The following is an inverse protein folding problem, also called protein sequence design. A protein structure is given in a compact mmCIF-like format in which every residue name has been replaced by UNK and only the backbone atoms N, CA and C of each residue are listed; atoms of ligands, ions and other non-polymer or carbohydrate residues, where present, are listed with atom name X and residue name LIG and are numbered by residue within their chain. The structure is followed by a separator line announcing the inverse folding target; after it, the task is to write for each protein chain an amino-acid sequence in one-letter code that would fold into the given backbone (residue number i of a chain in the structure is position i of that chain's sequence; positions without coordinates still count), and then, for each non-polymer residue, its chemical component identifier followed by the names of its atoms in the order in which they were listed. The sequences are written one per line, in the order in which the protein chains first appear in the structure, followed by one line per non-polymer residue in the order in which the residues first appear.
data_IF_952214521787
#
_entry.id   IF_952214521787
#
_cell.length_a   1.000
_cell.length_b   1.000
_cell.length_c   1.000
_cell.angle_alpha   90.00
_cell.angle_beta   90.00
_cell.angle_gamma   90.00
#
_symmetry.space_group_name_H-M   'P 1'
#
loop_
_entity.id
_entity.type
_entity.pdbx_description
1 polymer ?
#
# COMPACT_ATOMS: atom_id res chain seq x y z
N UNK A 1 13.59 -30.75 0.05
CA UNK A 1 13.90 -30.83 1.46
C UNK A 1 14.73 -32.05 1.67
N UNK A 2 15.73 -31.86 2.60
CA UNK A 2 16.23 -33.09 3.01
C UNK A 2 15.65 -33.81 3.65
N UNK A 3 15.34 -35.13 3.21
CA UNK A 3 15.13 -36.46 4.23
C UNK A 3 15.43 -36.56 5.70
N UNK A 4 15.64 -36.88 6.33
CA UNK A 4 16.08 -38.32 7.42
C UNK A 4 16.46 -39.04 7.07
N UNK A 5 17.94 -39.82 7.28
CA UNK A 5 17.81 -41.02 7.19
C UNK A 5 17.42 -42.04 8.42
N UNK A 6 16.60 -42.54 8.58
CA UNK A 6 16.10 -43.39 9.24
C UNK A 6 17.45 -44.64 9.99
N UNK A 7 17.55 -44.37 11.31
CA UNK A 7 18.28 -45.33 12.19
C UNK A 7 19.63 -44.67 12.91
N UNK A 8 20.33 -45.49 13.74
CA UNK A 8 21.39 -44.87 14.50
C UNK A 8 22.26 -43.82 14.00
N UNK A 9 22.43 -42.86 14.42
CA UNK A 9 23.60 -41.81 13.92
C UNK A 9 24.75 -42.06 14.05
N UNK A 10 25.47 -42.48 12.83
CA UNK A 10 26.99 -42.80 12.76
C UNK A 10 27.90 -41.33 13.79
N UNK A 11 28.67 -42.11 14.21
CA UNK A 11 29.65 -40.71 14.70
C UNK A 11 30.10 -39.87 13.19
N UNK A 12 30.23 -40.69 12.24
CA UNK A 12 31.20 -39.99 11.04
C UNK A 12 30.09 -40.30 9.65
N UNK A 13 30.24 -38.99 8.73
CA UNK A 13 29.71 -38.99 7.51
C UNK A 13 30.76 -39.02 6.63
N UNK A 14 30.28 -39.99 5.14
CA UNK A 14 31.14 -40.23 4.37
C UNK A 14 31.33 -38.40 3.02
N UNK A 15 30.03 -38.14 2.89
CA UNK A 15 29.75 -36.92 2.08
C UNK A 15 28.90 -36.11 2.81
N UNK A 16 28.87 -35.07 1.89
CA UNK A 16 27.71 -33.73 2.31
C UNK A 16 26.27 -34.12 2.34
N UNK A 17 25.83 -34.90 1.34
CA UNK A 17 24.80 -35.41 1.10
C UNK A 17 24.03 -35.88 3.07
N UNK A 18 24.81 -36.75 3.07
CA UNK A 18 24.95 -37.84 4.06
C UNK A 18 24.96 -37.43 5.65
N UNK A 19 25.92 -36.13 5.67
CA UNK A 19 26.04 -35.17 7.11
C UNK A 19 24.74 -34.73 7.16
N UNK A 20 24.02 -33.86 6.02
CA UNK A 20 22.85 -33.16 6.02
C UNK A 20 21.42 -34.48 6.37
N UNK A 21 21.70 -35.44 6.21
CA UNK A 21 20.68 -36.44 6.39
C UNK A 21 20.85 -36.76 8.03
N UNK A 22 21.83 -36.65 8.48
CA UNK A 22 22.05 -36.72 10.10
C UNK A 22 22.34 -35.57 11.04
N UNK A 23 22.22 -34.59 10.52
CA UNK A 23 22.21 -33.33 11.27
C UNK A 23 20.46 -33.34 11.55
N UNK A 24 20.22 -32.70 12.61
CA UNK A 24 19.28 -32.39 13.58
C UNK A 24 18.49 -30.80 13.44
N UNK A 25 18.13 -30.58 12.70
CA UNK A 25 17.20 -30.57 11.63
C UNK A 25 17.73 -31.29 10.59
N UNK A 26 17.39 -32.31 9.68
CA UNK A 26 17.97 -32.53 8.24
C UNK A 26 18.44 -31.05 7.40
N UNK A 27 19.30 -31.43 7.07
CA UNK A 27 20.00 -30.30 5.90
C UNK A 27 20.69 -30.69 4.17
N UNK A 28 20.43 -29.36 3.72
CA UNK A 28 20.01 -29.72 2.42
C UNK A 28 21.78 -29.46 2.43
N UNK A 29 22.48 -30.55 1.38
CA UNK A 29 24.10 -29.99 0.83
C UNK A 29 24.17 -28.70 0.82
N UNK A 30 23.34 -27.73 0.23
CA UNK A 30 23.80 -26.11 -0.01
C UNK A 30 23.99 -25.69 1.45
N UNK A 31 23.86 -25.54 2.17
CA UNK A 31 23.68 -25.36 3.66
C UNK A 31 24.72 -25.05 3.95
N UNK A 32 25.44 -27.33 4.45
CA UNK A 32 26.86 -27.71 4.33
C UNK A 32 27.82 -26.58 3.73
N UNK A 33 27.71 -26.99 2.15
CA UNK A 33 28.60 -25.67 1.62
C UNK A 33 28.68 -24.48 1.49
N UNK A 34 27.48 -23.89 2.01
CA UNK A 34 27.84 -22.01 2.46
C UNK A 34 28.57 -21.95 3.80
N UNK A 35 28.04 -23.30 5.17
CA UNK A 35 28.71 -23.12 6.06
C UNK A 35 30.56 -23.50 6.06
N UNK A 36 30.96 -24.25 5.21
CA UNK A 36 32.32 -24.61 4.94
C UNK A 36 32.79 -23.28 4.32
N UNK A 37 32.44 -22.45 4.14
CA UNK A 37 32.94 -21.03 3.54
C UNK A 37 33.14 -20.04 4.57
N UNK A 38 31.97 -20.30 6.16
CA UNK A 38 32.86 -19.74 6.96
C UNK A 38 33.85 -20.01 7.81
N UNK A 39 33.99 -18.87 8.88
CA UNK A 39 35.70 -19.46 9.83
C UNK A 39 35.06 -19.90 10.86
N UNK A 40 35.86 -21.21 10.88
CA UNK A 40 35.84 -21.68 12.47
C UNK A 40 34.98 -22.99 12.08
N UNK A 41 35.16 -23.18 10.36
CA UNK A 41 34.27 -24.66 10.30
C UNK A 41 35.00 -26.15 10.40
N UNK A 42 34.03 -27.11 10.81
CA UNK A 42 35.00 -28.27 11.62
C UNK A 42 35.34 -29.22 10.43
N UNK A 43 35.17 -28.40 9.12
CA UNK A 43 35.92 -28.87 7.90
C UNK A 43 35.95 -30.39 8.12
N UNK A 44 36.92 -31.24 7.59
CA UNK A 44 36.90 -32.59 6.92
C UNK A 44 38.17 -33.30 7.90
N UNK A 45 37.60 -34.58 8.97
CA UNK A 45 38.19 -35.28 9.28
C UNK A 45 39.70 -35.20 8.32
N UNK A 46 41.18 -36.24 9.65
CA UNK A 46 42.31 -36.39 8.82
C UNK A 46 41.90 -38.27 7.70
N UNK A 47 41.14 -38.62 7.78
CA UNK A 47 40.45 -39.59 7.00
C UNK A 47 39.15 -39.23 6.01
N UNK A 48 39.21 -37.82 5.72
CA UNK A 48 38.67 -36.80 4.91
C UNK A 48 36.91 -37.55 5.28
N UNK A 49 35.95 -37.65 6.16
CA UNK A 49 35.12 -37.76 6.19
C UNK A 49 34.54 -36.51 7.34
N UNK A 50 33.37 -36.44 7.72
CA UNK A 50 32.89 -35.31 8.35
C UNK A 50 32.50 -35.68 9.55
N UNK A 51 32.65 -35.39 10.63
CA UNK A 51 32.47 -35.82 12.23
C UNK A 51 30.92 -35.10 12.25
N UNK A 52 30.09 -36.00 12.78
CA UNK A 52 28.58 -35.19 12.55
C UNK A 52 28.09 -34.32 13.90
N UNK A 53 28.84 -34.81 15.37
CA UNK A 53 28.66 -33.79 16.36
C UNK A 53 29.32 -32.53 16.44
N UNK A 54 30.36 -32.61 15.55
CA UNK A 54 30.44 -31.09 15.50
C UNK A 54 29.98 -29.94 14.63
N UNK A 55 29.75 -30.85 13.50
CA UNK A 55 29.06 -30.14 12.33
C UNK A 55 27.48 -30.12 13.26
N UNK A 56 27.25 -30.62 13.72
CA UNK A 56 25.48 -30.23 14.35
C UNK A 56 25.91 -29.36 15.27
N UNK A 57 27.18 -28.95 16.20
CA UNK A 57 27.07 -28.20 17.33
C UNK A 57 27.32 -26.73 16.57
N UNK A 58 28.40 -26.82 15.71
CA UNK A 58 28.31 -25.58 14.57
C UNK A 58 27.23 -25.07 13.43
N UNK A 59 26.84 -25.72 12.96
CA UNK A 59 25.64 -25.46 12.51
C UNK A 59 23.85 -25.04 13.32
N UNK A 60 24.15 -25.70 14.42
CA UNK A 60 22.93 -25.26 15.33
C UNK A 60 23.37 -23.66 15.67
N UNK A 61 25.16 -23.29 16.02
CA UNK A 61 25.14 -21.92 16.50
C UNK A 61 24.92 -21.08 15.69
N UNK A 62 25.30 -21.50 14.43
CA UNK A 62 25.11 -19.80 12.98
C UNK A 62 23.96 -20.33 12.17
N UNK A 63 23.26 -21.09 12.57
CA UNK A 63 21.88 -21.37 11.61
C UNK A 63 20.54 -21.73 11.80
N UNK A 64 20.51 -22.05 13.56
CA UNK A 64 19.72 -22.04 14.47
C UNK A 64 18.17 -21.00 14.11
N UNK A 65 18.76 -19.90 13.71
CA UNK A 65 17.32 -18.60 13.19
C UNK A 65 16.79 -19.30 12.31
N UNK A 66 17.27 -20.21 10.85
CA UNK A 66 16.69 -20.55 9.88
C UNK A 66 15.73 -21.84 9.91
N UNK A 67 15.63 -22.31 11.02
CA UNK A 67 14.82 -23.88 11.21
C UNK A 67 13.59 -23.54 12.38
N UNK A 68 13.11 -22.49 12.96
CA UNK A 68 12.19 -22.61 13.49
C UNK A 68 10.90 -22.90 12.23
N UNK A 69 10.52 -24.16 12.71
CA UNK A 69 9.21 -24.64 11.60
C UNK A 69 8.17 -23.95 11.82
N UNK A 70 8.22 -23.37 12.74
CA UNK A 70 6.37 -22.33 13.18
C UNK A 70 6.52 -21.33 12.37
N UNK A 71 7.59 -20.49 12.27
CA UNK A 71 7.64 -20.06 10.62
C UNK A 71 7.41 -19.94 9.60
N UNK A 72 6.65 -20.69 8.95
CA UNK A 72 5.85 -21.53 7.92
C UNK A 72 6.39 -20.89 7.12
N UNK A 73 6.55 -21.55 5.32
CA UNK A 73 6.43 -20.27 4.36
C UNK A 73 4.72 -19.68 3.78
N UNK A 74 4.04 -19.92 5.08
CA UNK A 74 2.63 -18.91 4.65
C UNK A 74 3.13 -17.46 5.19
N UNK A 75 3.78 -17.38 6.12
CA UNK A 75 4.53 -15.81 7.01
C UNK A 75 4.80 -15.22 5.40
N UNK A 76 6.01 -15.86 4.60
CA UNK A 76 6.62 -14.78 3.63
C UNK A 76 5.63 -15.00 2.42
N UNK A 77 5.33 -15.86 2.38
CA UNK A 77 3.11 -15.85 1.00
C UNK A 77 2.44 -15.03 1.22
N UNK A 78 2.35 -14.65 3.01
CA UNK A 78 1.37 -13.60 3.19
C UNK A 78 1.58 -12.04 3.01
N UNK A 79 3.00 -11.87 3.86
CA UNK A 79 3.61 -10.90 3.42
C UNK A 79 4.00 -10.40 1.70
N UNK A 80 3.79 -11.60 0.88
CA UNK A 80 4.21 -10.45 -0.48
C UNK A 80 3.14 -10.62 -1.31
N UNK A 81 1.88 -11.66 -1.04
CA UNK A 81 0.16 -11.08 -1.09
C UNK A 81 -0.13 -9.34 -0.64
N UNK A 82 0.15 -9.70 0.69
CA UNK A 82 -0.19 -7.91 1.23
C UNK A 82 0.26 -6.94 0.62
N UNK A 83 1.70 -7.26 -0.03
CA UNK A 83 2.64 -6.66 -0.67
C UNK A 83 2.04 -6.07 -1.42
N UNK A 84 1.77 -6.88 -2.21
CA UNK A 84 1.02 -7.02 -3.54
C UNK A 84 -0.14 -6.16 -3.92
N UNK A 85 -1.06 -6.50 -2.93
CA UNK A 85 -2.07 -5.56 -2.54
C UNK A 85 -2.10 -4.05 -2.61
N UNK A 86 -1.12 -3.87 -1.47
CA UNK A 86 -1.05 -2.64 -1.50
C UNK A 86 -0.31 -1.55 -2.48
N UNK A 87 0.46 -2.35 -3.37
CA UNK A 87 1.23 -2.04 -4.11
C UNK A 87 0.53 -1.82 -5.32
N UNK A 88 -0.55 -2.42 -5.49
CA UNK A 88 -2.07 -2.53 -6.77
C UNK A 88 -2.64 -1.35 -6.07
N UNK A 89 -3.31 -0.92 -4.78
CA UNK A 89 -3.62 0.25 -4.58
C UNK A 89 -2.91 1.30 -4.36
N UNK A 90 -1.81 1.10 -4.27
CA UNK A 90 -1.10 2.82 -4.56
C UNK A 90 -1.26 3.09 -6.29
N UNK A 91 -0.57 1.95 -7.03
CA UNK A 91 -1.63 2.51 -8.47
C UNK A 91 -1.91 2.59 -8.71
N UNK A 92 -3.14 2.32 -8.57
CA UNK A 92 -4.46 2.55 -8.66
C UNK A 92 -4.57 3.91 -8.27
N UNK A 93 -4.84 4.87 -6.96
CA UNK A 93 -5.01 5.66 -6.47
C UNK A 93 -3.76 7.09 -7.30
N UNK A 94 -2.50 6.16 -7.56
CA UNK A 94 -1.41 7.34 -8.15
C UNK A 94 -2.11 7.16 -9.61
N UNK A 95 -2.71 6.31 -10.56
CA UNK A 95 -4.07 6.24 -11.37
C UNK A 95 -4.70 7.58 -11.22
N UNK A 96 -5.76 7.41 -10.59
CA UNK A 96 -7.12 8.58 -10.39
C UNK A 96 -6.11 9.87 -10.10
N UNK A 97 -4.94 10.25 -9.42
CA UNK A 97 -4.62 11.15 -9.56
C UNK A 97 -3.59 11.92 -10.85
N UNK A 98 -2.84 11.16 -11.24
CA UNK A 98 -2.59 11.50 -12.41
C UNK A 98 -3.55 11.67 -14.09
N UNK A 99 -4.81 11.46 -13.60
CA UNK A 99 -5.76 11.80 -14.65
C UNK A 99 -6.42 12.94 -14.08
N UNK A 100 -6.06 13.32 -13.07
CA UNK A 100 -6.99 14.67 -12.64
C UNK A 100 -8.34 14.68 -11.77
N UNK A 101 -8.38 13.00 -11.74
CA UNK A 101 -10.01 12.66 -11.36
C UNK A 101 -9.79 12.77 -9.50
N UNK A 102 -9.07 13.22 -8.80
CA UNK A 102 -9.32 13.53 -7.28
C UNK A 102 -9.88 14.35 -6.94
N UNK A 103 -10.57 14.84 -6.93
CA UNK A 103 -11.78 15.87 -5.75
C UNK A 103 -12.15 15.03 -4.60
N UNK A 104 -12.11 15.11 -3.38
CA UNK A 104 -12.78 14.28 -2.44
C UNK A 104 -14.22 14.57 -2.76
N UNK A 105 -14.91 13.37 -2.64
CA UNK A 105 -16.56 14.13 -3.17
C UNK A 105 -17.52 15.01 -1.81
N UNK A 106 -17.06 14.75 -0.79
CA UNK A 106 -16.92 15.80 0.45
C UNK A 106 -16.54 16.95 -0.06
N UNK A 107 -15.36 17.49 -0.52
CA UNK A 107 -14.99 19.10 -1.68
C UNK A 107 -16.02 19.21 -2.32
N UNK A 108 -16.44 18.56 -3.30
CA UNK A 108 -17.55 18.59 -4.52
C UNK A 108 -18.81 18.92 -3.94
N UNK A 109 -19.36 18.49 -2.54
CA UNK A 109 -20.57 18.73 -2.40
C UNK A 109 -20.38 19.92 -1.48
N UNK A 110 -19.69 20.46 -0.30
CA UNK A 110 -19.34 21.72 -0.14
C UNK A 110 -19.21 22.76 -0.89
N UNK A 111 -18.88 22.56 -2.17
CA UNK A 111 -18.28 23.80 -3.18
C UNK A 111 -20.10 23.71 -3.92
N UNK A 112 -20.48 22.64 -4.10
CA UNK A 112 -21.79 22.73 -4.85
C UNK A 112 -23.41 23.36 -3.72
N UNK A 113 -22.59 23.17 -2.19
CA UNK A 113 -23.74 23.41 -1.09
C UNK A 113 -23.53 25.24 -0.87
N UNK A 114 -22.46 25.95 -0.99
CA UNK A 114 -21.94 26.57 -0.91
C UNK A 114 -22.33 27.69 -2.03
N UNK A 115 -21.94 27.18 -3.79
CA UNK A 115 -22.91 27.63 -4.57
C UNK A 115 -24.49 27.98 -4.21
N UNK A 116 -24.95 27.34 -4.19
CA UNK A 116 -26.26 27.31 -4.07
C UNK A 116 -26.72 27.92 -2.83
N UNK A 117 -26.19 28.49 -1.73
CA UNK A 117 -26.67 28.97 -1.00
C UNK A 117 -26.63 30.32 -1.08
N UNK A 118 -25.27 31.02 -1.77
CA UNK A 118 -25.18 32.42 -2.41
C UNK A 118 -26.33 32.56 -3.55
N UNK A 119 -26.31 31.82 -4.14
CA UNK A 119 -27.62 31.32 -5.22
C UNK A 119 -28.86 32.12 -4.80
N UNK A 120 -29.31 30.96 -4.03
CA UNK A 120 -30.29 31.34 -3.10
C UNK A 120 -30.39 32.43 -2.19
N UNK A 121 -29.30 32.88 -1.68
CA UNK A 121 -29.07 34.35 -0.88
C UNK A 121 -28.94 35.66 -1.95
N UNK A 122 -28.79 35.87 -3.12
CA UNK A 122 -29.32 36.76 -3.93
C UNK A 122 -30.11 36.47 -4.73
N UNK A 123 -30.55 35.84 -5.41
CA UNK A 123 -31.81 35.40 -6.09
C UNK A 123 -33.26 35.99 -5.23
N UNK A 124 -32.95 35.67 -3.68
CA UNK A 124 -34.15 35.97 -2.80
C UNK A 124 -34.91 37.41 -2.33
N UNK A 125 -32.77 38.35 -2.97
CA UNK A 125 -33.67 39.53 -2.40
C UNK A 125 -33.78 40.60 -3.73
N UNK A 126 -33.69 39.73 -4.80
CA UNK A 126 -34.65 40.60 -6.26
C UNK A 126 -35.49 40.85 -5.64
N UNK A 127 -36.51 40.20 -5.89
CA UNK A 127 -37.79 41.12 -4.81
C UNK A 127 -38.55 41.88 -4.27
N UNK A 128 -37.25 42.12 -3.55
CA UNK A 128 -37.36 43.06 -2.46
C UNK A 128 -36.79 44.56 -3.15
N UNK A 129 -35.25 44.37 -3.82
CA UNK A 129 -35.27 45.51 -4.66
C UNK A 129 -35.48 46.16 -6.20
N UNK A 130 -36.17 44.96 -6.71
CA UNK A 130 -37.19 44.95 -7.48
C UNK A 130 -38.46 45.97 -7.41
N UNK A 131 -39.20 45.26 -6.47
CA UNK A 131 -40.33 45.62 -6.46
C UNK A 131 -40.60 47.42 -6.87
N UNK A 132 -39.80 48.41 -5.71
CA UNK A 132 -40.21 49.83 -5.90
C UNK A 132 -39.55 49.91 -7.12
N UNK A 133 -38.86 49.52 -8.00
CA UNK A 133 -38.41 49.84 -9.22
C UNK A 133 -39.27 49.88 -10.56
N UNK A 134 -40.36 48.56 -10.39
CA UNK A 134 -41.16 48.32 -11.47
C UNK A 134 -42.41 48.36 -11.07
N UNK A 135 -42.75 49.34 -9.96
CA UNK A 135 -43.99 49.53 -9.42
C UNK A 135 -44.60 50.60 -10.41
N UNK A 136 -45.57 51.13 -11.11
CA UNK A 136 -45.94 51.82 -12.00
C UNK A 136 -45.20 52.29 -13.64
N UNK A 137 -44.26 51.11 -13.80
CA UNK A 137 -44.27 50.78 -15.36
C UNK A 137 -44.81 50.00 -15.90
N UNK A 138 -44.82 50.33 -17.29
CA UNK A 138 -45.07 49.12 -18.63
C UNK A 138 -44.77 47.71 -18.53
N UNK A 139 -44.99 46.38 -18.48
CA UNK A 139 -44.98 45.12 -18.32
C UNK A 139 -43.47 45.18 -19.14
N UNK A 140 -43.17 45.67 -20.06
CA UNK A 140 -41.97 45.57 -21.40
C UNK A 140 -40.63 45.90 -20.39
N UNK A 141 -40.87 47.56 -19.51
CA UNK A 141 -39.85 48.06 -18.78
C UNK A 141 -39.79 47.28 -17.38
N UNK A 142 -40.84 46.61 -16.79
CA UNK A 142 -40.66 45.88 -15.82
C UNK A 142 -39.60 44.60 -16.25
N UNK A 143 -40.17 44.01 -17.29
CA UNK A 143 -39.46 42.67 -17.50
C UNK A 143 -37.76 43.38 -18.35
N UNK A 144 -37.65 44.10 -18.29
CA UNK A 144 -36.37 44.39 -18.80
C UNK A 144 -35.38 44.71 -17.77
N UNK A 145 -36.07 45.19 -16.11
CA UNK A 145 -35.32 46.01 -14.91
C UNK A 145 -34.97 44.21 -14.25
N UNK A 146 -35.98 43.32 -14.49
CA UNK A 146 -36.34 42.19 -13.42
C UNK A 146 -34.92 41.16 -14.32
N UNK A 147 -34.99 41.23 -15.60
CA UNK A 147 -34.05 40.36 -16.46
C UNK A 147 -32.50 41.16 -16.29
N UNK A 148 -32.35 42.61 -16.11
CA UNK A 148 -31.17 43.35 -15.80
C UNK A 148 -30.49 42.57 -14.27
N UNK A 149 -31.26 43.21 -13.36
CA UNK A 149 -31.16 42.40 -11.92
C UNK A 149 -31.23 40.49 -11.63
N UNK A 150 -31.72 39.79 -12.45
CA UNK A 150 -31.34 38.89 -12.50
C UNK A 150 -29.58 38.06 -13.37
N UNK A 151 -29.73 38.91 -14.34
CA UNK A 151 -28.27 38.70 -14.71
C UNK A 151 -27.23 38.88 -14.10
N UNK A 152 -27.28 40.32 -13.33
CA UNK A 152 -26.26 40.77 -12.62
C UNK A 152 -26.17 40.05 -11.25
N UNK A 153 -27.62 39.36 -10.82
CA UNK A 153 -27.28 38.57 -9.61
C UNK A 153 -26.71 37.21 -10.05
N UNK A 154 -26.39 36.64 -11.19
CA UNK A 154 -26.47 35.29 -11.79
C UNK A 154 -24.34 35.76 -11.91
N UNK A 155 -23.70 36.73 -12.43
CA UNK A 155 -23.03 37.27 -12.37
C UNK A 155 -22.00 37.14 -11.66
N UNK A 156 -22.88 37.40 -10.32
CA UNK A 156 -22.03 37.62 -8.96
C UNK A 156 -21.51 36.52 -8.49
N UNK A 157 -22.05 34.74 -9.32
CA UNK A 157 -22.08 33.69 -8.08
C UNK A 157 -20.96 33.32 -9.12
N UNK A 158 -20.27 33.90 -10.65
CA UNK A 158 -19.06 32.78 -10.96
C UNK A 158 -17.78 33.99 -10.87
N UNK A 159 -17.87 35.42 -10.41
CA UNK A 159 -16.79 35.88 -10.17
C UNK A 159 -15.80 35.37 -8.48
N UNK A 160 -16.42 34.07 -7.90
CA UNK A 160 -14.91 33.04 -7.33
C UNK A 160 -14.34 32.82 -7.74
N UNK A 161 -12.63 33.22 -7.96
CA UNK A 161 -12.35 32.67 -8.89
C UNK A 161 -11.91 30.66 -8.46
N UNK A 162 -12.38 30.18 -9.55
CA UNK A 162 -12.40 28.71 -9.45
C UNK A 162 -10.81 28.11 -8.83
N UNK A 163 -9.75 28.83 -8.96
CA UNK A 163 -8.26 28.81 -8.33
C UNK A 163 -7.69 29.87 -7.22
N UNK A 164 -8.27 30.09 -6.48
CA UNK A 164 -7.90 31.00 -5.05
C UNK A 164 -7.82 30.11 -3.94
N UNK A 165 -7.65 28.81 -4.09
CA UNK A 165 -6.55 27.94 -3.08
C UNK A 165 -5.35 26.76 -4.14
N UNK A 166 -4.92 27.64 -4.62
CA UNK A 166 -3.10 26.95 -4.72
C UNK A 166 -1.81 27.87 -4.57
#
# INVERSE_FOLDING_TARGET
MAKRKPGKVPAFAKNQTELGGYLTPPRDRKIIQKALKMEGNPGRSKDGRYHIQEWQGFINANFASLTDPTVGPDDKRNLEVERLRLQNQKLEFELNVRRNEYTANVDVEAWVGDLVIRAKTVLCKIPGTCAPLVVGRTEVDAERILREEIVEALGQLTSRPLHAAK
#
